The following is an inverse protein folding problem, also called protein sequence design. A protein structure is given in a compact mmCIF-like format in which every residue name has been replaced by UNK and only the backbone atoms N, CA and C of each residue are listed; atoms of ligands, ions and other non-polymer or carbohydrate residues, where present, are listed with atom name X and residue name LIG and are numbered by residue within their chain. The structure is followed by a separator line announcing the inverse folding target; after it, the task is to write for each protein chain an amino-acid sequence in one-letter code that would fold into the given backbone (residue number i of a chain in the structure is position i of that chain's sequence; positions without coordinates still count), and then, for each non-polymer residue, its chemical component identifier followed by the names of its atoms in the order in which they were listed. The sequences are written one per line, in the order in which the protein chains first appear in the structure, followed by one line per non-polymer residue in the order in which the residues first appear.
data_IF_156076798225
#
_entry.id   IF_156076798225
#
_cell.length_a   1.000
_cell.length_b   1.000
_cell.length_c   1.000
_cell.angle_alpha   90.00
_cell.angle_beta   90.00
_cell.angle_gamma   90.00
#
_symmetry.space_group_name_H-M   'P 1'
#
loop_
_entity.id
_entity.type
_entity.pdbx_description
1 polymer ?
#
# COMPACT_ATOMS: atom_id res chain seq x y z
N UNK A 1 28.28 35.74 8.10
CA UNK A 1 27.55 35.35 7.12
C UNK A 1 27.11 34.65 6.86
N UNK A 2 25.71 33.55 7.45
CA UNK A 2 25.19 32.56 8.10
C UNK A 2 24.32 32.19 6.15
N UNK A 3 25.08 31.66 5.41
CA UNK A 3 24.28 30.54 4.52
C UNK A 3 22.72 29.96 4.90
N UNK A 4 22.02 30.37 5.32
CA UNK A 4 20.56 29.50 5.42
C UNK A 4 20.16 28.08 4.65
N UNK A 5 21.08 27.55 4.61
CA UNK A 5 20.75 26.23 4.03
C UNK A 5 18.92 25.71 3.39
N UNK A 6 18.37 26.46 2.93
CA UNK A 6 17.14 26.44 2.72
C UNK A 6 16.44 24.57 2.82
N UNK A 7 16.65 23.77 4.00
CA UNK A 7 16.44 22.25 3.97
C UNK A 7 14.94 22.31 3.02
N UNK A 8 15.01 22.22 1.45
CA UNK A 8 13.58 22.32 1.18
C UNK A 8 12.61 21.16 1.79
N UNK A 9 11.38 21.49 2.43
CA UNK A 9 10.30 21.00 2.61
C UNK A 9 10.37 19.61 1.75
N UNK A 10 9.99 18.57 1.94
CA UNK A 10 10.10 17.25 0.91
C UNK A 10 8.72 16.63 1.64
N UNK A 11 7.95 16.61 0.62
CA UNK A 11 6.69 15.79 0.90
C UNK A 11 6.36 15.11 0.23
N UNK A 12 5.11 13.41 0.69
CA UNK A 12 5.22 12.55 0.30
C UNK A 12 4.36 12.59 -1.18
N UNK A 13 4.42 11.87 -1.92
CA UNK A 13 3.29 11.98 -3.05
C UNK A 13 3.40 10.25 -3.67
N UNK A 14 1.58 9.76 -4.15
CA UNK A 14 1.77 8.64 -4.71
C UNK A 14 1.85 8.61 -6.13
N UNK A 15 2.47 7.56 -6.40
CA UNK A 15 2.96 7.25 -7.57
C UNK A 15 2.37 5.81 -7.79
N UNK A 16 1.63 5.64 -8.97
CA UNK A 16 0.90 4.79 -9.89
C UNK A 16 2.34 4.00 -10.88
N UNK A 17 2.17 2.47 -10.30
CA UNK A 17 2.74 2.03 -11.06
C UNK A 17 2.05 1.04 -12.18
N UNK A 18 2.61 0.87 -13.21
CA UNK A 18 2.35 -0.17 -14.40
C UNK A 18 2.29 -1.95 -13.54
N UNK A 19 1.03 -2.38 -13.91
CA UNK A 19 0.72 -3.52 -13.16
C UNK A 19 1.79 -4.88 -13.21
N UNK A 20 1.81 -5.59 -12.19
CA UNK A 20 2.90 -6.17 -11.21
C UNK A 20 4.50 -5.40 -11.75
N UNK A 21 4.55 -4.33 -11.63
CA UNK A 21 5.59 -3.64 -12.22
C UNK A 21 6.12 -2.55 -10.99
N UNK A 22 5.48 -2.47 -9.84
CA UNK A 22 6.21 -1.77 -8.69
C UNK A 22 7.25 -1.72 -8.13
N UNK A 23 7.71 -3.18 -7.93
CA UNK A 23 9.05 -3.50 -7.62
C UNK A 23 10.07 -2.98 -8.02
N UNK A 24 9.84 -3.20 -9.36
CA UNK A 24 10.77 -2.47 -10.38
C UNK A 24 11.05 -1.18 -10.79
N UNK A 25 9.48 -0.53 -10.46
CA UNK A 25 9.21 0.69 -10.88
C UNK A 25 10.34 1.36 -8.91
N UNK A 26 10.05 1.44 -8.02
CA UNK A 26 10.85 1.40 -6.42
C UNK A 26 12.47 1.11 -7.62
N UNK A 27 12.86 -0.20 -7.61
CA UNK A 27 14.17 -0.46 -7.85
C UNK A 27 14.77 0.94 -8.75
N UNK A 28 14.19 1.24 -9.50
CA UNK A 28 14.83 2.16 -10.69
C UNK A 28 14.23 3.69 -10.42
N UNK A 29 13.64 3.77 -9.38
CA UNK A 29 13.47 5.71 -8.72
C UNK A 29 14.15 5.83 -7.81
N UNK A 30 14.60 4.35 -7.15
CA UNK A 30 16.21 4.52 -6.42
C UNK A 30 16.92 4.82 -6.85
N UNK A 31 17.61 4.17 -8.27
CA UNK A 31 18.53 4.70 -8.69
C UNK A 31 18.55 5.54 -9.59
N UNK A 32 17.63 6.89 -9.49
CA UNK A 32 17.36 7.55 -10.04
C UNK A 32 17.98 9.24 -8.82
N UNK A 33 17.59 8.27 -7.63
CA UNK A 33 17.90 9.32 -5.97
C UNK A 33 16.64 9.37 -5.54
N UNK A 34 15.96 8.81 -5.62
CA UNK A 34 14.27 9.28 -5.40
C UNK A 34 14.16 8.35 -3.96
N UNK A 35 13.31 9.24 -3.01
CA UNK A 35 12.86 8.35 -1.26
C UNK A 35 11.95 7.52 -1.83
N UNK A 36 11.93 6.07 -1.94
CA UNK A 36 10.50 5.54 -1.84
C UNK A 36 10.74 4.61 -1.14
N UNK A 37 8.80 4.40 -1.05
CA UNK A 37 8.46 3.81 0.25
C UNK A 37 7.35 2.87 -0.38
N UNK A 38 7.60 1.17 -1.02
CA UNK A 38 6.42 0.58 -0.86
C UNK A 38 5.92 -0.42 0.57
N UNK A 39 4.88 -0.53 0.71
CA UNK A 39 4.66 -1.59 1.79
C UNK A 39 4.61 -2.96 0.84
N UNK A 40 5.15 -3.71 2.10
CA UNK A 40 4.69 -5.12 1.49
C UNK A 40 4.52 -6.12 2.59
N UNK A 41 4.13 -7.22 1.82
CA UNK A 41 3.68 -8.16 3.16
C UNK A 41 4.19 -9.38 2.72
N UNK A 42 4.33 -10.80 3.42
CA UNK A 42 5.01 -11.78 3.37
C UNK A 42 4.24 -12.63 3.20
N UNK A 43 4.09 -13.72 2.09
CA UNK A 43 3.33 -14.26 1.88
C UNK A 43 3.86 -15.73 1.37
N UNK A 44 2.69 -16.75 1.78
CA UNK A 44 3.54 -18.09 1.29
C UNK A 44 2.78 -18.41 -0.16
N UNK A 45 3.97 -18.49 -1.00
CA UNK A 45 3.53 -19.72 -2.42
C UNK A 45 3.83 -20.25 -3.12
N UNK A 46 3.25 -20.84 -3.54
CA UNK A 46 3.53 -22.60 -4.34
C UNK A 46 4.50 -21.90 -5.61
N UNK A 47 5.90 -22.02 -5.75
CA UNK A 47 6.77 -21.44 -6.83
C UNK A 47 7.24 -22.44 -7.51
N UNK A 48 7.00 -23.18 -8.76
CA UNK A 48 7.66 -24.23 -9.59
C UNK A 48 7.65 -25.69 -8.55
N UNK A 49 6.35 -26.17 -7.90
CA UNK A 49 6.30 -26.84 -7.29
C UNK A 49 6.97 -26.49 -5.68
N UNK A 50 7.73 -25.52 -5.28
CA UNK A 50 8.12 -25.45 -4.14
C UNK A 50 7.62 -24.37 -3.41
N UNK A 51 7.01 -24.71 -1.74
CA UNK A 51 6.66 -23.36 -1.01
C UNK A 51 7.93 -22.32 -0.91
N UNK A 52 7.67 -21.41 -1.02
CA UNK A 52 8.46 -20.26 -0.65
C UNK A 52 7.59 -18.79 -0.23
N UNK A 53 8.04 -18.26 0.86
CA UNK A 53 7.71 -17.36 1.37
C UNK A 53 8.50 -15.68 0.16
N UNK A 54 7.20 -15.09 -0.25
CA UNK A 54 7.79 -13.92 -1.35
C UNK A 54 7.03 -12.45 -0.45
N UNK A 55 7.47 -12.10 -0.87
CA UNK A 55 7.11 -10.60 -0.81
C UNK A 55 6.70 -10.13 -1.39
N UNK A 56 5.25 -9.23 -1.34
CA UNK A 56 4.49 -9.48 -2.18
C UNK A 56 3.85 -7.51 -1.90
N UNK A 57 3.82 -6.64 -3.09
CA UNK A 57 3.04 -5.12 -2.61
C UNK A 57 1.81 -5.05 -1.81
N UNK A 58 1.80 -4.25 -0.77
CA UNK A 58 0.66 -4.51 -0.30
C UNK A 58 -0.81 -3.30 -0.98
N UNK A 59 -0.32 -2.52 -1.53
CA UNK A 59 -0.73 -1.67 -2.45
C UNK A 59 -0.45 -1.89 -4.11
N UNK A 60 -0.87 -3.30 -4.64
CA UNK A 60 -0.42 -3.56 -5.90
C UNK A 60 -0.25 -2.33 -6.84
N UNK A 61 0.34 -1.73 -7.68
CA UNK A 61 0.37 -0.73 -8.46
C UNK A 61 0.28 0.74 -7.77
N UNK A 62 1.04 0.79 -6.84
CA UNK A 62 1.32 1.63 -5.65
C UNK A 62 2.36 1.83 -4.89
N UNK A 63 3.14 2.93 -5.15
CA UNK A 63 4.81 3.49 -3.94
C UNK A 63 4.23 5.06 -3.74
N UNK A 64 5.09 5.05 -2.87
CA UNK A 64 4.66 6.75 -2.01
C UNK A 64 6.32 7.10 -2.62
N UNK A 65 6.62 8.29 -3.21
CA UNK A 65 7.76 8.80 -3.19
C UNK A 65 8.08 10.29 -2.98
N UNK A 66 8.96 10.94 -1.79
CA UNK A 66 9.03 12.04 -1.45
C UNK A 66 9.63 12.73 -2.85
N UNK A 67 8.79 14.32 -2.92
CA UNK A 67 9.31 15.63 -3.63
C UNK A 67 9.70 16.33 -2.99
N UNK A 68 10.36 17.46 -3.04
CA UNK A 68 10.65 18.92 -2.82
C UNK A 68 9.31 19.64 -3.44
N UNK A 69 8.98 20.26 -3.31
CA UNK A 69 8.15 21.22 -4.27
C UNK A 69 8.73 22.07 -5.26
N UNK A 70 9.68 22.17 -5.22
CA UNK A 70 10.30 22.86 -6.10
C UNK A 70 10.80 21.73 -7.37
N UNK A 71 10.53 20.95 -7.05
CA UNK A 71 11.68 19.46 -8.35
C UNK A 71 10.19 19.38 -9.60
N UNK A 72 10.99 19.00 -10.50
CA UNK A 72 10.07 18.88 -11.59
C UNK A 72 9.51 17.27 -11.35
N UNK A 73 8.21 16.39 -10.99
CA UNK A 73 8.11 15.09 -11.27
C UNK A 73 7.97 14.52 -13.02
N UNK A 74 8.10 15.63 -13.80
CA UNK A 74 8.27 15.17 -15.18
C UNK A 74 9.12 14.12 -15.47
N UNK A 75 10.30 13.82 -14.63
CA UNK A 75 11.28 12.53 -14.99
C UNK A 75 10.31 11.26 -15.07
N UNK A 76 9.64 11.27 -14.03
CA UNK A 76 8.88 10.08 -13.33
C UNK A 76 7.64 9.16 -14.43
N UNK A 77 7.88 9.65 -15.74
CA UNK A 77 7.30 9.34 -16.72
C UNK A 77 8.22 8.52 -17.77
N UNK A 78 9.42 8.78 -17.96
CA UNK A 78 10.05 7.99 -18.39
C UNK A 78 10.85 6.69 -17.25
N UNK A 79 10.23 7.02 -16.04
CA UNK A 79 10.74 5.97 -15.13
C UNK A 79 10.31 4.23 -15.70
N UNK A 80 10.86 3.26 -15.61
CA UNK A 80 10.44 1.91 -15.77
C UNK A 80 9.85 1.70 -14.45
N UNK A 81 8.41 0.76 -15.09
CA UNK A 81 7.44 0.78 -13.88
C UNK A 81 6.55 1.59 -13.47
N UNK A 82 7.13 2.96 -13.57
CA UNK A 82 6.00 3.63 -13.59
C UNK A 82 4.73 4.35 -14.53
N UNK A 83 3.47 4.44 -14.50
CA UNK A 83 2.42 4.81 -14.99
C UNK A 83 2.62 6.00 -15.18
N UNK A 84 2.23 6.99 -13.75
CA UNK A 84 1.77 8.64 -13.49
C UNK A 84 2.20 8.58 -12.08
N UNK A 85 2.47 10.00 -12.19
CA UNK A 85 1.84 10.60 -10.43
C UNK A 85 0.88 11.16 -9.95
N UNK A 86 -0.06 10.21 -8.81
CA UNK A 86 -1.49 10.70 -9.18
C UNK A 86 -1.57 12.31 -8.63
N UNK A 87 -2.48 12.59 -9.29
CA UNK A 87 -2.63 13.99 -9.77
C UNK A 87 -3.84 14.66 -9.54
N UNK A 88 -4.59 15.26 -9.16
CA UNK A 88 -5.83 16.47 -9.42
C UNK A 88 -5.78 17.64 -9.56
N UNK A 89 -6.57 17.94 -10.95
CA UNK A 89 -6.53 19.52 -11.16
C UNK A 89 -4.82 19.88 -12.09
N UNK A 90 -4.45 18.94 -12.10
CA UNK A 90 -3.36 18.22 -12.97
C UNK A 90 -1.74 18.95 -11.87
N UNK A 91 -2.13 18.66 -10.66
CA UNK A 91 -0.57 19.06 -9.55
C UNK A 91 -1.15 17.67 -8.45
N UNK A 92 0.28 17.16 -8.27
CA UNK A 92 0.50 16.01 -7.86
C UNK A 92 -0.94 15.87 -6.41
N UNK A 93 -0.79 15.27 -5.61
CA UNK A 93 -1.47 14.88 -4.48
C UNK A 93 -1.02 14.54 -3.32
N UNK A 94 -0.67 15.57 -2.69
CA UNK A 94 0.27 15.22 -1.01
C UNK A 94 -0.16 14.52 -0.01
N UNK A 95 0.47 13.55 0.49
CA UNK A 95 0.54 12.64 1.55
C UNK A 95 0.80 12.72 2.35
N UNK A 96 0.32 12.68 3.73
CA UNK A 96 0.77 13.00 4.68
C UNK A 96 1.92 12.31 5.20
N UNK A 97 2.76 12.76 5.85
CA UNK A 97 3.90 12.09 6.86
C UNK A 97 3.86 10.91 7.60
N UNK A 98 2.56 11.47 8.42
CA UNK A 98 1.90 10.46 9.40
C UNK A 98 1.33 9.23 8.76
N UNK A 99 0.75 9.34 7.70
CA UNK A 99 0.05 8.14 7.15
C UNK A 99 1.08 7.40 6.65
N UNK A 100 2.27 7.94 6.18
CA UNK A 100 3.05 7.15 5.53
C UNK A 100 4.10 6.18 6.54
N UNK A 101 4.49 7.05 7.82
CA UNK A 101 4.90 6.79 8.97
C UNK A 101 4.21 5.82 9.82
N UNK A 102 2.56 5.80 9.86
CA UNK A 102 2.06 4.72 10.82
C UNK A 102 1.93 3.60 9.66
N UNK A 103 2.46 3.61 8.17
CA UNK A 103 1.96 2.33 7.46
C UNK A 103 3.72 1.78 7.35
N UNK A 104 4.32 2.22 7.68
CA UNK A 104 6.01 1.57 7.61
C UNK A 104 6.05 1.21 9.27
N UNK A 105 5.63 2.06 10.64
CA UNK A 105 5.16 1.10 11.81
C UNK A 105 4.54 0.34 11.90
N UNK A 106 3.64 0.02 11.01
CA UNK A 106 2.26 -1.45 11.18
C UNK A 106 2.87 -2.27 9.67
N UNK A 107 4.29 -2.55 9.56
CA UNK A 107 4.81 -3.30 9.06
C UNK A 107 4.88 -4.60 9.73
N UNK A 108 4.36 -5.08 11.09
CA UNK A 108 4.29 -6.05 11.78
C UNK A 108 2.88 -7.01 11.54
N UNK A 109 2.96 -8.61 11.99
CA UNK A 109 1.80 -9.17 12.23
C UNK A 109 1.39 -9.43 13.55
N UNK A 110 -0.29 -9.19 13.73
CA UNK A 110 -0.41 -9.51 15.14
C UNK A 110 -1.83 -10.06 14.44
N UNK A 111 -2.52 -10.96 15.48
CA UNK A 111 -3.35 -12.07 15.19
C UNK A 111 -4.61 -11.54 16.18
N UNK A 112 -6.25 -12.14 15.09
CA UNK A 112 -7.09 -12.15 15.72
C UNK A 112 -7.96 -13.19 14.84
N UNK A 113 -8.96 -13.82 15.45
CA UNK A 113 -9.32 -15.24 14.52
C UNK A 113 -10.90 -15.17 14.61
N UNK A 114 -11.75 -14.98 14.20
CA UNK A 114 -12.91 -15.13 13.72
C UNK A 114 -13.36 -16.07 12.53
N UNK A 115 -14.53 -16.90 12.83
CA UNK A 115 -15.14 -17.44 11.52
C UNK A 115 -15.81 -16.26 10.70
N UNK A 116 -15.49 -16.06 9.70
CA UNK A 116 -16.17 -15.29 8.70
C UNK A 116 -16.25 -15.94 7.57
N UNK A 117 -17.65 -15.13 7.38
CA UNK A 117 -18.44 -15.61 5.86
C UNK A 117 -18.31 -14.63 4.75
N UNK A 118 -18.11 -15.01 3.78
CA UNK A 118 -18.62 -13.83 2.30
C UNK A 118 -19.43 -13.31 2.35
N UNK A 119 -19.09 -11.68 2.22
CA UNK A 119 -19.84 -10.79 2.13
C UNK A 119 -19.82 -9.89 3.80
N UNK A 120 -18.99 -10.61 4.52
CA UNK A 120 -18.82 -9.92 5.81
C UNK A 120 -17.90 -8.92 6.04
N UNK A 121 -18.39 -7.88 6.76
CA UNK A 121 -17.86 -6.60 7.25
C UNK A 121 -17.00 -6.82 7.53
N UNK A 122 -15.37 -6.41 7.63
CA UNK A 122 -14.11 -7.00 8.55
C UNK A 122 -13.65 -5.76 8.57
N UNK A 123 -12.86 -5.78 10.36
CA UNK A 123 -12.02 -4.30 10.11
C UNK A 123 -10.38 -5.10 10.52
N UNK A 124 -9.84 -4.76 10.12
CA UNK A 124 -8.42 -5.03 9.65
C UNK A 124 -7.73 -4.41 11.15
N UNK A 125 -7.39 -5.44 11.36
CA UNK A 125 -6.79 -4.94 13.42
C UNK A 125 -5.52 -4.43 12.93
N UNK A 126 -4.87 -5.02 12.30
CA UNK A 126 -3.10 -4.81 12.18
C UNK A 126 -2.69 -4.84 10.71
N UNK A 127 -1.19 -4.31 10.88
CA UNK A 127 -0.72 -4.43 9.43
C UNK A 127 -0.77 -2.90 9.04
N UNK A 128 -0.73 -2.41 7.78
CA UNK A 128 -0.66 -1.09 7.23
C UNK A 128 -1.65 -0.79 6.79
N UNK A 129 -3.13 -1.63 6.80
CA UNK A 129 -4.36 -1.83 6.63
C UNK A 129 -4.96 -1.26 7.65
N UNK A 130 -4.58 -1.53 8.76
CA UNK A 130 -5.35 -1.07 10.86
C UNK A 130 -6.23 -0.23 10.28
N UNK A 131 -7.45 -0.75 10.77
CA UNK A 131 -8.90 0.53 10.82
C UNK A 131 -9.34 0.58 9.69
N UNK A 132 -9.20 0.04 8.43
CA UNK A 132 -9.91 0.17 7.13
C UNK A 132 -11.17 -1.36 6.96
N UNK A 133 -12.11 -0.96 6.69
CA UNK A 133 -13.01 -1.45 6.61
C UNK A 133 -12.66 -2.11 4.94
N UNK A 134 -12.95 -3.18 4.76
CA UNK A 134 -13.57 -4.26 3.94
C UNK A 134 -14.08 -5.11 4.31
N UNK A 135 -14.89 -6.04 2.81
CA UNK A 135 -15.84 -7.10 2.38
C UNK A 135 -14.70 -8.30 2.32
N UNK A 136 -15.28 -9.11 3.21
CA UNK A 136 -14.40 -10.45 3.42
C UNK A 136 -15.29 -11.37 1.96
N UNK A 137 -14.48 -11.58 0.86
CA UNK A 137 -14.58 -12.34 0.10
C UNK A 137 -14.65 -13.99 0.01
N UNK A 138 -13.56 -14.59 0.70
CA UNK A 138 -13.12 -16.11 0.57
C UNK A 138 -12.02 -16.30 1.48
N UNK A 139 -11.81 -17.57 1.75
CA UNK A 139 -10.56 -17.89 2.12
C UNK A 139 -9.80 -18.28 1.14
N UNK A 140 -8.31 -18.12 1.11
CA UNK A 140 -7.57 -18.49 -0.19
C UNK A 140 -6.43 -19.39 0.46
N UNK A 141 -7.33 -20.51 0.78
CA UNK A 141 -6.44 -21.39 1.68
C UNK A 141 -6.91 -21.46 3.14
N UNK A 142 -5.94 -21.92 4.52
CA UNK A 142 -6.34 -21.91 5.55
C UNK A 142 -5.79 -21.00 6.31
N UNK A 143 -4.88 -20.16 5.99
CA UNK A 143 -4.17 -19.01 6.65
C UNK A 143 -4.49 -17.52 6.34
N UNK A 144 -5.54 -17.56 4.83
CA UNK A 144 -5.13 -16.29 4.30
C UNK A 144 -6.57 -15.74 4.19
N UNK A 145 -7.35 -14.92 3.33
CA UNK A 145 -8.04 -14.01 3.15
C UNK A 145 -8.25 -13.39 2.16
N UNK A 146 -9.60 -13.37 1.07
CA UNK A 146 -9.10 -12.14 0.19
C UNK A 146 -10.35 -11.35 0.56
N UNK A 147 -9.87 -9.96 0.76
CA UNK A 147 -10.73 -8.75 0.81
C UNK A 147 -10.71 -8.23 -0.01
N UNK A 148 -12.36 -7.37 -0.46
CA UNK A 148 -12.89 -6.46 -0.99
C UNK A 148 -12.49 -4.74 -0.22
N UNK A 149 -11.80 -4.09 -0.53
CA UNK A 149 -11.77 -2.36 -0.16
C UNK A 149 -12.50 -1.49 -1.18
N UNK A 150 -12.70 -0.48 -0.71
CA UNK A 150 -12.86 0.57 -1.23
C UNK A 150 -11.61 1.30 -1.09
N UNK A 151 -10.34 1.47 -1.84
CA UNK A 151 -9.57 2.31 -1.55
C UNK A 151 -9.14 3.30 -3.13
N UNK A 152 -8.96 4.55 -2.96
CA UNK A 152 -8.75 6.02 -3.38
C UNK A 152 -9.85 6.00 -4.73
N UNK A 153 -11.00 5.82 -3.85
CA UNK A 153 -12.35 5.58 -4.94
C UNK A 153 -12.25 4.48 -5.77
N UNK A 154 -11.71 2.73 -5.92
CA UNK A 154 -11.78 2.25 -6.91
C UNK A 154 -12.03 0.73 -5.70
N UNK A 155 -12.68 0.04 -6.09
CA UNK A 155 -12.74 -1.21 -5.28
C UNK A 155 -11.56 -2.23 -5.54
N UNK A 156 -11.05 -2.81 -4.69
CA UNK A 156 -9.35 -3.19 -4.56
C UNK A 156 -9.88 -4.93 -4.14
N UNK A 157 -9.22 -5.68 -4.62
CA UNK A 157 -9.14 -7.18 -3.82
C UNK A 157 -7.73 -7.41 -3.62
N UNK A 158 -7.46 -7.59 -1.89
CA UNK A 158 -6.20 -7.27 -1.38
C UNK A 158 -5.87 -9.38 -0.65
N UNK A 159 -4.90 -9.79 -1.11
CA UNK A 159 -5.12 -10.80 -0.04
C UNK A 159 -4.04 -10.73 1.28
N UNK A 160 -4.90 -11.13 2.66
CA UNK A 160 -3.96 -10.91 3.39
C UNK A 160 -3.87 -12.10 4.34
N UNK A 161 -2.84 -12.42 5.24
CA UNK A 161 -3.33 -13.21 6.89
C UNK A 161 -4.80 -13.28 6.96
N UNK A 162 -5.14 -14.46 7.48
CA UNK A 162 -6.74 -14.28 8.65
C UNK A 162 -6.00 -13.53 9.76
N UNK A 163 -4.90 -13.35 10.20
CA UNK A 163 -4.20 -12.93 11.53
C UNK A 163 -4.91 -11.58 11.63
N UNK A 164 -5.02 -10.33 11.96
CA UNK A 164 -5.68 -9.30 12.10
C UNK A 164 -6.86 -8.62 11.81
N UNK A 165 -7.86 -9.68 11.57
CA UNK A 165 -8.98 -9.54 11.17
C UNK A 165 -9.83 -9.55 11.72
N UNK A 166 -10.75 -8.36 12.38
CA UNK A 166 -12.04 -8.08 13.20
C UNK A 166 -13.23 -8.36 12.68
N UNK A 167 -14.36 -9.03 13.00
CA UNK A 167 -15.81 -8.86 12.63
C UNK A 167 -16.46 -7.92 12.96
N UNK A 168 -16.42 -6.40 11.91
CA UNK A 168 -17.53 -5.53 12.22
C UNK A 168 -18.85 -6.35 12.80
N UNK A 169 -19.17 -5.65 13.96
CA UNK A 169 -20.24 -6.01 14.23
C UNK A 169 -21.24 -5.24 12.84
N UNK A 170 -22.63 -6.30 12.64
CA UNK A 170 -23.56 -5.60 11.49
C UNK A 170 -24.35 -4.43 12.13
N UNK A 171 -23.76 -3.59 11.73
CA UNK A 171 -24.92 -1.86 12.21
C UNK A 171 -26.26 -2.08 11.55
N UNK A 172 -27.13 -2.94 12.71
CA UNK A 172 -28.42 -2.22 13.12
C UNK A 172 -29.05 -1.19 12.67
N UNK A 173 -29.13 -0.66 11.52
CA UNK A 173 -29.51 0.73 11.92
C UNK A 173 -31.38 0.45 10.77
N UNK A 174 -32.28 0.49 11.88
CA UNK A 174 -33.30 0.95 11.31
C UNK A 174 -33.54 2.11 10.18
#
# INVERSE_FOLDING_TARGET
MTINTAHAAKTWYLVQCKARQDERAEEHLRRQGYTCFRSTYKRERQVKGQRRIISESLFPGYLFIQLSLHVSWSPLRSTRGVSRIVAFGGHPLPVSDTLVNELQERDHPTIAITLLQPGENVRISDGPFAELEAVFLAMEGDERVVLLMNFLQRKQQISLPLAGISRLPRNAHL
#
